data_IF_795842258324
#
_entry.id   IF_795842258324
#
_cell.length_a   1.000
_cell.length_b   1.000
_cell.length_c   1.000
_cell.angle_alpha   90.00
_cell.angle_beta   90.00
_cell.angle_gamma   90.00
#
_symmetry.space_group_name_H-M   'P 1'
#
loop_
_entity.id
_entity.type
_entity.pdbx_description
1 polymer ?
#
# COMPACT_ATOMS: atom_id res chain seq x y z
N UNK A 1 19.82 14.77 -11.63
CA UNK A 1 17.74 14.84 -11.07
C UNK A 1 17.34 13.90 -12.59
N UNK A 2 17.14 14.37 -13.60
CA UNK A 2 16.36 13.81 -14.70
C UNK A 2 16.24 11.85 -14.91
N UNK A 3 17.47 11.48 -14.54
CA UNK A 3 17.46 9.91 -13.90
C UNK A 3 17.10 9.49 -12.83
N UNK A 4 16.80 9.97 -11.51
CA UNK A 4 16.01 9.96 -10.67
C UNK A 4 14.48 10.06 -11.01
N UNK A 5 14.09 10.77 -11.58
CA UNK A 5 13.17 11.35 -11.86
C UNK A 5 12.45 9.85 -12.60
N UNK A 6 13.46 9.67 -14.03
CA UNK A 6 12.79 8.43 -14.52
C UNK A 6 13.15 7.33 -13.90
N UNK A 7 13.57 6.89 -12.75
CA UNK A 7 13.61 5.41 -11.86
C UNK A 7 12.60 5.65 -11.48
N UNK A 8 12.20 6.46 -10.28
CA UNK A 8 10.78 6.88 -9.79
C UNK A 8 9.61 6.49 -10.71
N UNK A 9 9.29 6.86 -12.09
CA UNK A 9 8.46 7.00 -13.18
C UNK A 9 8.27 5.53 -13.45
N UNK A 10 9.57 5.19 -14.07
CA UNK A 10 9.00 3.75 -14.47
C UNK A 10 9.12 2.42 -12.87
N UNK A 11 9.60 2.77 -11.85
CA UNK A 11 9.07 2.21 -10.56
C UNK A 11 7.30 2.40 -10.07
N UNK A 12 7.28 3.29 -10.54
CA UNK A 12 5.69 3.80 -9.72
C UNK A 12 5.07 3.11 -11.33
N UNK A 13 5.00 3.01 -12.42
CA UNK A 13 4.13 2.76 -13.31
C UNK A 13 4.58 0.51 -13.29
N UNK A 14 5.89 0.31 -12.97
CA UNK A 14 6.02 -1.25 -12.66
C UNK A 14 4.91 -1.67 -11.34
N UNK A 15 5.44 -0.66 -10.24
CA UNK A 15 4.39 -1.26 -9.40
C UNK A 15 2.57 -1.43 -9.56
N UNK A 16 2.44 -0.16 -10.40
CA UNK A 16 0.93 -0.05 -11.19
C UNK A 16 0.52 -1.43 -11.94
N UNK A 17 1.59 -1.64 -12.65
CA UNK A 17 1.23 -3.24 -13.63
C UNK A 17 1.85 -4.16 -12.71
N UNK A 18 2.23 -4.25 -11.75
CA UNK A 18 2.21 -5.44 -10.72
C UNK A 18 0.90 -5.38 -9.75
N UNK A 19 -0.12 -4.51 -9.34
CA UNK A 19 -0.98 -4.04 -9.29
C UNK A 19 -2.69 -4.61 -10.13
N UNK A 20 -1.92 -4.46 -11.10
CA UNK A 20 -3.08 -4.90 -11.93
C UNK A 20 -2.95 -6.35 -12.37
N UNK A 21 -1.88 -7.16 -11.83
CA UNK A 21 -1.70 -8.74 -12.05
C UNK A 21 -2.34 -9.95 -11.11
N UNK A 22 -3.01 -9.34 -9.51
CA UNK A 22 -3.38 -9.67 -8.66
C UNK A 22 -4.93 -9.27 -8.52
N UNK A 23 -5.72 -9.89 -9.71
CA UNK A 23 -7.37 -10.01 -9.62
C UNK A 23 -7.69 -10.43 -8.36
N UNK A 24 -8.05 -9.34 -7.06
CA UNK A 24 -8.57 -9.42 -6.42
C UNK A 24 -9.72 -8.40 -6.60
N UNK A 25 -10.16 -7.76 -7.70
CA UNK A 25 -10.88 -6.69 -8.00
C UNK A 25 -12.29 -7.88 -8.45
N UNK A 26 -12.76 -8.45 -7.68
CA UNK A 26 -14.32 -8.60 -8.04
C UNK A 26 -14.81 -6.89 -7.76
N UNK A 27 -14.99 -6.69 -9.53
CA UNK A 27 -15.47 -5.47 -9.32
C UNK A 27 -17.10 -5.89 -9.49
N UNK A 28 -17.82 -5.52 -8.61
CA UNK A 28 -19.24 -5.79 -8.86
C UNK A 28 -19.80 -4.56 -9.65
N UNK A 29 -20.07 -4.65 -10.55
CA UNK A 29 -20.86 -3.47 -11.50
C UNK A 29 -22.08 -2.68 -10.69
N UNK A 30 -20.75 -1.76 -9.79
CA UNK A 30 -22.02 -0.14 -9.16
C UNK A 30 -20.70 0.66 -9.63
N UNK A 31 -21.02 1.56 -10.26
CA UNK A 31 -20.81 2.87 -11.02
C UNK A 31 -20.50 3.67 -9.42
N UNK A 32 -20.99 3.59 -8.18
CA UNK A 32 -20.42 4.02 -7.15
C UNK A 32 -19.05 3.68 -6.51
N UNK A 33 -19.37 2.17 -6.39
CA UNK A 33 -18.22 1.01 -6.18
C UNK A 33 -16.58 1.31 -7.34
N UNK A 34 -16.98 1.97 -8.59
CA UNK A 34 -15.82 1.62 -9.28
C UNK A 34 -14.96 3.46 -8.66
N UNK A 35 -15.59 4.53 -8.25
CA UNK A 35 -14.65 5.51 -8.31
C UNK A 35 -14.27 5.10 -6.59
N UNK A 36 -14.72 4.92 -6.02
CA UNK A 36 -13.93 4.66 -4.94
C UNK A 36 -13.09 3.32 -5.25
N UNK A 37 -13.40 2.77 -5.83
CA UNK A 37 -11.82 1.26 -6.12
C UNK A 37 -10.55 2.16 -7.08
N UNK A 38 -11.31 2.98 -7.65
CA UNK A 38 -10.26 3.52 -8.46
C UNK A 38 -9.23 4.33 -7.99
N UNK A 39 -10.14 5.74 -6.78
CA UNK A 39 -9.35 6.22 -5.98
C UNK A 39 -8.10 5.48 -5.08
N UNK A 40 -9.12 4.46 -4.35
CA UNK A 40 -7.83 3.76 -3.70
C UNK A 40 -6.84 3.22 -4.52
N UNK A 41 -6.70 2.44 -5.71
CA UNK A 41 -5.98 2.12 -6.51
C UNK A 41 -4.69 3.35 -6.85
N UNK A 42 -5.34 4.26 -7.57
CA UNK A 42 -4.45 5.57 -8.20
C UNK A 42 -3.65 6.39 -6.99
N UNK A 43 -4.62 6.28 -5.79
CA UNK A 43 -4.00 7.00 -5.11
C UNK A 43 -3.29 6.69 -3.64
N UNK A 44 -4.27 5.73 -2.79
CA UNK A 44 -4.22 5.28 -1.58
C UNK A 44 -3.16 4.23 -1.73
N UNK A 45 -2.59 3.50 -2.58
CA UNK A 45 -1.63 2.73 -2.71
C UNK A 45 -0.38 2.92 -3.20
N UNK A 46 -0.45 3.84 -3.68
CA UNK A 46 1.01 4.87 -4.31
C UNK A 46 1.14 5.03 -3.18
N UNK A 47 0.59 5.72 -2.10
CA UNK A 47 1.00 6.52 -1.30
C UNK A 47 1.35 5.70 0.13
N UNK A 48 0.45 4.51 0.10
CA UNK A 48 1.67 3.47 1.00
C UNK A 48 2.69 3.17 0.66
N UNK A 49 3.06 2.59 -0.56
CA UNK A 49 4.40 2.26 -1.12
C UNK A 49 5.34 3.54 -1.11
N UNK A 50 5.05 4.59 -1.06
CA UNK A 50 6.03 5.80 -0.74
C UNK A 50 6.08 6.01 0.44
N UNK A 51 5.07 5.73 1.73
CA UNK A 51 5.11 5.44 3.32
C UNK A 51 6.39 4.30 3.31
N UNK A 52 5.96 3.47 3.01
CA UNK A 52 6.77 2.26 2.74
C UNK A 52 8.62 2.38 2.44
N UNK A 53 8.49 3.01 1.48
CA UNK A 53 9.80 3.42 1.18
C UNK A 53 10.47 4.33 2.15
N UNK A 54 9.70 5.57 2.65
CA UNK A 54 10.14 6.16 3.38
C UNK A 54 10.41 5.48 4.65
N UNK A 55 9.79 4.73 5.37
CA UNK A 55 9.71 3.68 6.73
C UNK A 55 10.88 2.98 6.32
N UNK A 56 10.96 2.53 5.23
CA UNK A 56 12.75 1.76 4.93
C UNK A 56 13.82 2.79 5.38
N UNK A 57 13.78 3.54 4.89
CA UNK A 57 15.01 4.95 5.30
C UNK A 57 14.94 5.25 6.93
N UNK A 58 14.11 5.18 7.40
CA UNK A 58 13.99 5.50 8.62
C UNK A 58 14.06 4.10 9.67
N UNK A 59 13.73 3.30 8.77
CA UNK A 59 14.16 2.10 9.76
C UNK A 59 16.00 1.33 9.94
N UNK A 60 16.71 1.87 8.91
CA UNK A 60 17.73 1.98 8.15
C UNK A 60 18.65 2.91 9.26
N UNK A 61 17.26 3.81 9.66
CA UNK A 61 18.63 4.76 10.75
C UNK A 61 18.36 4.53 12.03
N UNK A 62 17.23 3.59 12.49
CA UNK A 62 16.64 3.46 13.59
C UNK A 62 17.78 1.99 13.91
N UNK A 63 18.31 1.38 13.09
CA UNK A 63 19.31 0.11 13.30
C UNK A 63 20.01 0.21 14.73
N UNK A 64 20.76 1.60 14.12
CA UNK A 64 21.96 1.52 15.83
C UNK A 64 21.26 1.45 17.08
N UNK A 65 19.89 2.09 17.02
CA UNK A 65 18.93 1.96 18.29
C UNK A 65 18.00 0.51 18.44
N UNK A 66 17.87 0.03 17.60
CA UNK A 66 17.00 -1.42 17.55
C UNK A 66 17.45 -2.58 17.97
N UNK A 67 18.76 -2.57 17.78
CA UNK A 67 19.98 -3.46 17.77
C UNK A 67 20.17 -3.84 19.10
N UNK A 68 20.44 -2.73 19.92
CA UNK A 68 20.76 -3.11 21.48
C UNK A 68 19.79 -3.46 21.69
N UNK A 69 18.21 -3.22 21.92
CA UNK A 69 17.66 -3.24 22.55
C UNK A 69 16.39 -4.72 21.91
N UNK A 70 17.23 -4.70 20.99
CA UNK A 70 16.56 -6.87 20.71
C UNK A 70 14.76 -5.96 19.80
N UNK A 71 15.13 -4.69 19.62
CA UNK A 71 13.34 -4.71 18.82
C UNK A 71 13.54 -4.24 17.24
N UNK A 72 14.07 -5.26 16.55
CA UNK A 72 14.72 -4.85 14.79
C UNK A 72 13.33 -5.35 14.36
N UNK A 73 12.92 -6.27 14.76
CA UNK A 73 11.73 -6.98 14.61
C UNK A 73 10.28 -6.28 14.03
N UNK A 74 10.31 -5.69 15.52
CA UNK A 74 8.87 -5.04 15.41
C UNK A 74 9.21 -3.47 15.01
N UNK A 75 10.57 -2.89 14.42
CA UNK A 75 10.67 -1.66 13.68
C UNK A 75 10.30 -2.40 12.49
N UNK A 76 11.02 -3.44 11.99
CA UNK A 76 10.57 -3.40 10.51
C UNK A 76 9.30 -3.96 9.92
N UNK A 77 8.67 -4.35 11.13
CA UNK A 77 7.23 -4.87 11.06
C UNK A 77 6.33 -3.48 11.15
N UNK A 78 6.70 -2.70 11.60
CA UNK A 78 5.78 -1.01 11.70
C UNK A 78 6.47 0.14 10.00
N UNK A 79 7.82 -0.26 10.22
CA UNK A 79 8.09 0.86 8.93
C UNK A 79 8.24 0.05 7.62
N UNK A 80 8.50 -1.29 7.52
CA UNK A 80 8.41 -2.17 6.16
C UNK A 80 7.07 -2.80 5.72
N UNK A 81 6.60 -3.70 6.78
CA UNK A 81 5.47 -4.68 6.36
C UNK A 81 3.82 -3.94 6.18
N UNK A 82 4.09 -3.20 7.33
CA UNK A 82 2.65 -2.46 7.34
C UNK A 82 2.34 -1.61 6.31
N UNK A 83 3.51 -0.59 5.47
CA UNK A 83 3.01 0.03 4.51
C UNK A 83 2.99 -0.55 3.62
N UNK A 84 3.74 -2.22 3.41
CA UNK A 84 3.84 -2.51 1.87
C UNK A 84 2.33 -3.31 2.31
N UNK A 85 2.15 -3.87 3.01
CA UNK A 85 0.60 -4.85 3.33
C UNK A 85 -0.44 -3.97 2.98
N UNK A 86 -0.47 -2.83 3.76
CA UNK A 86 -1.42 -1.97 3.12
C UNK A 86 -1.86 -1.04 1.28
N UNK A 87 -0.18 -1.65 0.69
CA UNK A 87 -0.55 -1.24 -1.11
C UNK A 87 -0.76 -2.26 -1.17
N UNK A 88 -0.57 -3.73 -1.08
CA UNK A 88 -0.77 -4.77 -1.46
C UNK A 88 -1.86 -5.84 -1.26
N UNK A 89 -2.16 -6.18 -0.22
CA UNK A 89 -2.87 -7.26 0.61
C UNK A 89 -4.23 -6.48 1.18
N UNK A 90 -5.03 -5.03 0.53
CA UNK A 90 -5.83 -4.24 1.21
C UNK A 90 -7.16 -4.90 0.14
N UNK A 91 -8.05 -5.41 0.68
CA UNK A 91 -9.48 -5.21 0.27
C UNK A 91 -9.84 -3.55 0.07
N UNK A 92 -10.75 -4.23 -1.57
CA UNK A 92 -11.43 -2.79 -1.55
C UNK A 92 -12.76 -2.23 -0.86
N UNK A 93 -12.31 -0.82 -0.82
CA UNK A 93 -13.76 0.04 0.29
C UNK A 93 -15.35 -0.93 -0.27
N UNK A 94 -15.95 -1.65 0.28
CA UNK A 94 -17.28 -1.86 -0.51
C UNK A 94 -18.19 -1.38 0.29
N UNK A 95 -18.75 -0.30 -1.04
CA UNK A 95 -19.90 0.18 -0.10
C UNK A 95 -21.18 -0.43 0.08
N UNK A 96 -21.26 -1.61 0.45
CA UNK A 96 -22.44 -2.15 0.81
C UNK A 96 -22.22 -2.88 1.81
N UNK A 97 -20.93 -2.83 2.27
CA UNK A 97 -20.06 -3.21 3.42
C UNK A 97 -20.69 -2.53 4.74
N UNK A 98 -21.62 -3.19 5.37
CA UNK A 98 -22.02 -1.76 6.96
C UNK A 98 -20.94 -1.86 7.53
N UNK A 99 -20.04 -0.89 8.47
CA UNK A 99 -19.44 -0.66 10.00
C UNK A 99 -19.18 -2.02 10.20
N UNK A 100 -20.02 -3.03 10.54
CA UNK A 100 -20.48 -4.11 11.21
C UNK A 100 -20.15 -5.23 10.58
N UNK A 101 -19.69 -5.13 9.35
CA UNK A 101 -19.19 -6.28 8.03
C UNK A 101 -20.41 -6.83 7.68
N UNK A 102 -21.59 -6.50 7.89
CA UNK A 102 -22.79 -6.90 7.13
C UNK A 102 -23.00 -6.12 5.73
N UNK A 103 -23.45 -7.19 5.14
CA UNK A 103 -24.17 -6.25 3.46
C UNK A 103 -25.76 -5.89 3.72
N UNK A 104 -25.70 -4.46 3.32
CA UNK A 104 -27.07 -4.15 3.23
C UNK A 104 -27.62 -5.35 1.80
N UNK A 105 -29.09 -5.51 1.75
CA UNK A 105 -29.05 -6.26 0.71
C UNK A 105 -30.72 -5.75 0.42
#
# INVERSE_FOLDING_TARGET
MDRIKRIFVTLLAISLLIGTLCPNAQAQDDPIGDEWNTFDLLVARPIGVAAGIVGTALFIVSLPFTIPVGGVDRAAEMFISKPFSFSFNREFPDPNVRPDGYYDY
#
